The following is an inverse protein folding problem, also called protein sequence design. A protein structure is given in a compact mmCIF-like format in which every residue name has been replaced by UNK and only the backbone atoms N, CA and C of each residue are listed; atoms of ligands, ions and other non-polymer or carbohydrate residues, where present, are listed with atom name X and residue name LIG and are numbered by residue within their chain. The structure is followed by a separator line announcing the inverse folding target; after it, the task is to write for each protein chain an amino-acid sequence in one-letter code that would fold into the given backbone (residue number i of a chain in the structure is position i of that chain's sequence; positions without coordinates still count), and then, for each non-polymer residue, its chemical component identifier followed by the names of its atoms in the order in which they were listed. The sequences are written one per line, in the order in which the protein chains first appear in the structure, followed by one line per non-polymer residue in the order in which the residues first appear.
data_IF_997562136352
#
_entry.id   IF_997562136352
#
_cell.length_a   1.000
_cell.length_b   1.000
_cell.length_c   1.000
_cell.angle_alpha   90.00
_cell.angle_beta   90.00
_cell.angle_gamma   90.00
#
_symmetry.space_group_name_H-M   'P 1'
#
loop_
_entity.id
_entity.type
_entity.pdbx_description
1 polymer ?
#
# COMPACT_ATOMS: atom_id res chain seq x y z
N UNK A 1 -27.00 1.83 21.51
CA UNK A 1 -27.63 3.64 20.70
C UNK A 1 -25.96 3.89 19.93
N UNK A 2 -24.95 3.71 19.95
CA UNK A 2 -23.46 3.67 19.04
C UNK A 2 -24.12 3.02 17.81
N UNK A 3 -24.39 1.71 17.92
CA UNK A 3 -24.91 1.25 16.10
C UNK A 3 -25.95 1.57 15.61
N UNK A 4 -27.04 1.88 16.52
CA UNK A 4 -28.09 2.72 16.06
C UNK A 4 -27.05 4.54 15.19
N UNK A 5 -26.90 5.06 16.45
CA UNK A 5 -26.30 6.69 15.42
C UNK A 5 -25.08 6.50 14.00
N UNK A 6 -24.42 4.98 14.13
CA UNK A 6 -23.82 4.18 13.46
C UNK A 6 -24.53 4.47 11.84
N UNK A 7 -25.61 3.51 11.87
CA UNK A 7 -26.73 3.36 11.05
C UNK A 7 -27.55 4.84 10.62
N UNK A 8 -27.58 5.75 11.45
CA UNK A 8 -28.53 7.10 10.96
C UNK A 8 -27.46 8.05 9.83
N UNK A 9 -26.03 8.03 10.38
CA UNK A 9 -25.39 8.70 9.81
C UNK A 9 -25.23 8.11 8.36
N UNK A 10 -24.84 6.80 8.82
CA UNK A 10 -24.99 6.23 6.99
C UNK A 10 -26.39 6.20 6.18
N UNK A 11 -27.56 6.27 6.65
CA UNK A 11 -28.52 6.49 5.98
C UNK A 11 -28.36 7.76 5.50
N UNK A 12 -28.27 9.46 6.19
CA UNK A 12 -28.30 10.57 6.12
C UNK A 12 -27.17 10.61 4.94
N UNK A 13 -26.00 9.67 4.80
CA UNK A 13 -25.12 10.02 3.63
C UNK A 13 -25.25 9.63 2.47
N UNK A 14 -26.44 8.45 2.52
CA UNK A 14 -26.67 7.92 1.58
C UNK A 14 -27.64 8.54 0.63
N UNK A 15 -28.74 9.27 1.49
CA UNK A 15 -29.62 9.93 0.98
C UNK A 15 -28.88 11.64 0.75
N UNK A 16 -28.26 11.97 0.96
CA UNK A 16 -27.46 13.36 0.81
C UNK A 16 -26.54 12.64 -0.74
N UNK A 17 -25.89 11.89 -0.83
CA UNK A 17 -25.25 11.67 -1.71
C UNK A 17 -25.97 11.13 -3.21
N UNK A 18 -27.16 10.39 -2.90
CA UNK A 18 -28.21 9.99 -3.97
C UNK A 18 -29.00 11.34 -4.37
N UNK A 19 -29.23 12.45 -3.58
CA UNK A 19 -29.62 13.40 -4.04
C UNK A 19 -28.92 14.35 -5.07
N UNK A 20 -27.69 14.76 -4.11
CA UNK A 20 -26.77 15.26 -5.39
C UNK A 20 -26.13 14.16 -6.67
N UNK A 21 -26.36 13.19 -6.31
CA UNK A 21 -25.79 12.36 -7.98
C UNK A 21 -26.84 13.06 -8.96
N UNK A 22 -27.57 13.19 -8.35
CA UNK A 22 -28.96 13.57 -9.54
C UNK A 22 -28.91 14.63 -9.91
N UNK A 23 -28.13 15.84 -9.78
CA UNK A 23 -28.25 17.29 -10.23
C UNK A 23 -27.77 17.58 -10.87
N UNK A 24 -26.92 16.48 -12.19
CA UNK A 24 -26.50 16.77 -13.29
C UNK A 24 -24.87 16.63 -12.87
N UNK A 25 -24.06 15.52 -13.06
CA UNK A 25 -23.23 15.61 -13.46
C UNK A 25 -22.73 14.44 -14.58
N UNK A 26 -21.48 14.67 -15.39
CA UNK A 26 -21.15 13.77 -16.80
C UNK A 26 -20.38 12.58 -15.92
N UNK A 27 -19.49 13.14 -14.60
CA UNK A 27 -19.19 11.52 -14.36
C UNK A 27 -18.73 11.75 -12.70
N UNK A 28 -19.33 10.38 -12.20
CA UNK A 28 -19.39 10.64 -10.41
C UNK A 28 -18.41 9.35 -10.11
N UNK A 29 -17.17 10.25 -9.54
CA UNK A 29 -15.78 9.03 -9.06
C UNK A 29 -16.08 8.49 -7.83
N UNK A 30 -16.20 7.30 -7.41
CA UNK A 30 -16.03 6.75 -6.09
C UNK A 30 -14.67 6.08 -5.85
N UNK A 31 -14.08 6.01 -4.54
CA UNK A 31 -12.96 5.60 -4.09
C UNK A 31 -13.00 5.50 -2.56
N UNK A 32 -12.07 4.06 -2.95
CA UNK A 32 -11.85 3.42 -1.47
C UNK A 32 -13.22 2.20 -0.90
N UNK A 33 -12.44 1.39 -1.34
CA UNK A 33 -13.88 0.02 -0.23
C UNK A 33 -14.45 0.29 0.18
N UNK A 34 -14.61 0.65 1.32
CA UNK A 34 -15.04 0.91 1.86
C UNK A 34 -17.02 2.23 1.75
N UNK A 35 -16.03 2.55 0.34
CA UNK A 35 -17.45 2.98 -0.38
C UNK A 35 -18.04 2.30 -1.46
N UNK A 36 -17.64 0.94 -1.54
CA UNK A 36 -17.79 0.33 -2.65
C UNK A 36 -19.31 -0.32 -3.54
N UNK A 37 -20.21 0.13 -1.82
CA UNK A 37 -21.89 0.04 -2.17
C UNK A 37 -22.05 1.02 -2.53
N UNK A 38 -21.93 2.23 -3.02
CA UNK A 38 -22.25 3.57 -3.26
C UNK A 38 -22.88 3.13 -4.84
N UNK A 39 -22.27 2.25 -5.22
CA UNK A 39 -22.50 1.85 -6.81
C UNK A 39 -24.50 0.97 -7.09
N UNK A 40 -25.08 1.19 -5.79
CA UNK A 40 -26.15 0.52 -5.72
C UNK A 40 -27.37 1.93 -5.91
N UNK A 41 -26.55 2.73 -5.61
CA UNK A 41 -27.79 4.12 -5.16
C UNK A 41 -27.28 5.02 -6.30
N UNK A 42 -26.10 4.95 -6.98
CA UNK A 42 -25.85 5.78 -7.80
C UNK A 42 -26.64 5.86 -9.14
N UNK A 43 -26.89 6.67 -9.89
CA UNK A 43 -27.96 7.26 -11.01
C UNK A 43 -27.32 6.39 -12.28
N UNK A 44 -27.97 5.46 -13.06
CA UNK A 44 -27.57 4.74 -14.16
C UNK A 44 -27.62 5.88 -15.69
N UNK A 45 -27.68 6.91 -15.57
CA UNK A 45 -27.75 7.82 -16.57
C UNK A 45 -26.52 8.49 -16.29
N UNK A 46 -25.47 8.71 -15.45
CA UNK A 46 -24.14 9.29 -15.50
C UNK A 46 -23.04 8.29 -15.24
N UNK A 47 -22.10 8.31 -15.88
CA UNK A 47 -20.77 7.63 -16.28
C UNK A 47 -20.35 7.25 -14.81
N UNK A 48 -20.14 6.31 -14.14
CA UNK A 48 -20.07 6.05 -12.69
C UNK A 48 -18.69 5.47 -13.02
N UNK A 49 -17.71 5.91 -12.02
CA UNK A 49 -16.13 5.64 -12.27
C UNK A 49 -15.75 4.72 -10.80
N UNK A 50 -15.29 3.61 -10.48
CA UNK A 50 -15.01 2.85 -9.32
C UNK A 50 -13.22 2.93 -9.36
N UNK A 51 -12.59 3.80 -8.70
CA UNK A 51 -10.82 3.89 -8.46
C UNK A 51 -10.85 2.74 -7.32
N UNK A 52 -10.28 1.84 -7.87
CA UNK A 52 -9.91 0.18 -6.62
C UNK A 52 -8.30 0.62 -6.11
N UNK A 53 -8.13 1.24 -5.17
CA UNK A 53 -6.53 1.18 -4.05
C UNK A 53 -6.39 -0.15 -3.48
N UNK A 54 -7.25 -1.02 -3.46
CA UNK A 54 -6.61 -2.48 -3.13
C UNK A 54 -7.39 -3.54 -3.20
N UNK A 55 -7.29 -4.17 -3.77
CA UNK A 55 -8.56 -5.63 -4.69
C UNK A 55 -8.19 -6.07 -3.21
N UNK A 56 -9.83 -6.45 -2.41
CA UNK A 56 -9.59 -6.64 -1.21
C UNK A 56 -10.07 -7.97 -0.99
N UNK A 57 -10.20 -8.37 -1.88
CA UNK A 57 -10.54 -10.36 -2.11
C UNK A 57 -8.98 -10.90 -2.06
N UNK A 58 -8.04 -10.03 -2.64
CA UNK A 58 -6.76 -10.51 -3.00
C UNK A 58 -6.12 -10.38 -1.56
N UNK A 59 -6.00 -9.96 -0.59
CA UNK A 59 -5.44 -9.23 0.48
C UNK A 59 -6.10 -10.21 1.35
N UNK A 60 -7.42 -10.58 1.20
CA UNK A 60 -8.18 -11.56 2.49
C UNK A 60 -7.49 -12.94 2.30
N UNK A 61 -7.62 -13.38 0.56
CA UNK A 61 -6.45 -14.34 0.30
C UNK A 61 -5.50 -14.93 0.59
N UNK A 62 -4.25 -13.22 0.58
CA UNK A 62 -3.38 -13.90 1.23
C UNK A 62 -3.32 -13.72 2.40
N UNK A 63 -4.05 -12.98 3.45
CA UNK A 63 -4.20 -13.20 5.00
C UNK A 63 -4.66 -14.50 5.22
N UNK A 64 -5.99 -14.89 4.71
CA UNK A 64 -5.61 -16.96 4.82
C UNK A 64 -4.32 -17.57 4.54
N UNK A 65 -3.71 -17.15 3.88
CA UNK A 65 -2.98 -17.91 3.33
C UNK A 65 -1.42 -18.05 4.59
N UNK A 66 -1.88 -17.04 5.13
CA UNK A 66 -0.90 -17.39 6.49
C UNK A 66 -1.34 -17.77 7.70
N UNK A 67 -2.72 -18.09 7.86
CA UNK A 67 -3.47 -18.80 8.92
C UNK A 67 -2.49 -20.34 9.47
N UNK A 68 -2.38 -21.09 10.77
CA UNK A 68 -1.87 -22.41 10.53
C UNK A 68 -2.79 -23.00 10.88
N UNK A 69 -4.13 -22.44 11.02
CA UNK A 69 -5.73 -23.31 10.19
C UNK A 69 -6.83 -22.41 9.77
N UNK A 70 -7.43 -22.52 8.52
CA UNK A 70 -8.37 -22.23 8.62
C UNK A 70 -9.83 -22.92 8.91
N UNK A 71 -10.42 -22.14 9.35
CA UNK A 71 -11.65 -22.45 10.20
C UNK A 71 -12.92 -22.17 9.23
N UNK A 72 -13.86 -22.87 8.81
CA UNK A 72 -15.02 -22.86 7.85
C UNK A 72 -15.58 -21.42 7.97
N UNK A 73 -15.76 -21.23 9.21
CA UNK A 73 -15.89 -19.74 9.45
C UNK A 73 -14.90 -18.82 8.36
N UNK A 74 -14.12 -18.63 8.44
CA UNK A 74 -12.85 -17.70 7.70
C UNK A 74 -12.90 -18.08 6.22
N UNK A 75 -12.73 -19.59 5.92
CA UNK A 75 -13.49 -19.24 4.64
C UNK A 75 -15.03 -19.09 4.06
N UNK A 76 -15.78 -19.17 4.48
CA UNK A 76 -17.10 -18.38 4.71
C UNK A 76 -17.53 -17.00 4.33
N UNK A 77 -16.52 -16.39 5.38
CA UNK A 77 -16.51 -14.94 5.63
C UNK A 77 -15.38 -14.50 4.42
N UNK A 78 -14.12 -14.87 3.60
CA UNK A 78 -14.05 -14.71 2.50
C UNK A 78 -14.83 -14.84 1.04
N UNK A 79 -15.06 -15.65 1.23
CA UNK A 79 -16.35 -16.19 -0.12
C UNK A 79 -17.53 -14.71 -0.04
N UNK A 80 -17.98 -14.78 0.79
CA UNK A 80 -19.14 -13.56 1.16
C UNK A 80 -18.63 -12.56 0.76
N UNK A 81 -17.32 -11.83 1.32
CA UNK A 81 -16.67 -10.74 1.27
C UNK A 81 -16.15 -10.39 -0.37
N UNK A 82 -15.50 -11.77 -1.19
CA UNK A 82 -15.60 -11.77 -2.62
C UNK A 82 -16.57 -11.82 -3.18
N UNK A 83 -17.97 -12.29 -3.12
CA UNK A 83 -19.13 -12.32 -3.96
C UNK A 83 -19.63 -10.66 -3.33
N UNK A 84 -19.73 -10.12 -2.31
CA UNK A 84 -19.55 -8.72 -2.33
C UNK A 84 -19.29 -7.50 -3.10
N UNK A 85 -17.83 -7.95 -3.27
CA UNK A 85 -16.90 -7.12 -3.87
C UNK A 85 -16.96 -7.20 -5.56
N UNK A 86 -17.28 -8.46 -6.02
CA UNK A 86 -17.96 -8.64 -7.44
C UNK A 86 -19.00 -7.73 -7.67
N UNK A 87 -20.31 -8.10 -6.76
CA UNK A 87 -21.30 -7.74 -7.40
C UNK A 87 -21.30 -6.25 -7.41
N UNK A 88 -20.93 -5.41 -6.59
CA UNK A 88 -20.44 -3.79 -6.38
C UNK A 88 -20.08 -3.56 -7.44
N UNK A 89 -18.95 -3.81 -7.80
CA UNK A 89 -17.55 -3.62 -8.81
C UNK A 89 -18.85 -3.51 -10.24
N UNK A 90 -19.73 -4.36 -10.06
CA UNK A 90 -20.60 -4.79 -11.28
C UNK A 90 -21.83 -3.47 -11.22
N UNK A 91 -21.63 -2.83 -10.73
CA UNK A 91 -22.84 -1.48 -10.47
C UNK A 91 -22.16 -0.37 -11.23
N UNK A 92 -20.59 -0.71 -11.54
CA UNK A 92 -19.90 1.03 -12.16
C UNK A 92 -19.69 0.00 -13.39
N UNK A 93 -19.72 1.78 -14.20
CA UNK A 93 -19.44 1.63 -15.53
C UNK A 93 -18.07 1.46 -15.92
N UNK A 94 -17.76 2.45 -15.16
CA UNK A 94 -15.70 1.90 -15.25
C UNK A 94 -15.21 1.96 -14.25
N UNK A 95 -14.01 1.14 -14.21
CA UNK A 95 -13.04 0.77 -13.12
C UNK A 95 -12.04 1.02 -12.99
N UNK A 96 -11.15 2.22 -12.19
CA UNK A 96 -9.79 2.56 -12.17
C UNK A 96 -8.99 1.72 -11.20
N UNK A 97 -7.91 0.69 -11.95
CA UNK A 97 -7.12 -0.19 -10.94
C UNK A 97 -5.80 0.90 -10.98
N UNK A 98 -4.97 1.02 -9.99
CA UNK A 98 -3.47 1.71 -9.71
C UNK A 98 -2.64 1.26 -10.03
N UNK A 99 -2.72 -0.13 -10.14
CA UNK A 99 -1.55 -0.72 -10.94
C UNK A 99 -1.96 -1.46 -12.23
N UNK A 100 -1.22 -2.12 -13.42
CA UNK A 100 -1.66 -3.11 -14.80
C UNK A 100 -1.89 -4.43 -14.05
N UNK A 101 -0.60 -4.92 -13.19
CA UNK A 101 -1.19 -6.20 -12.59
C UNK A 101 -2.66 -6.08 -11.32
N UNK A 102 -3.05 -4.85 -11.07
CA UNK A 102 -4.79 -5.23 -10.85
C UNK A 102 -5.41 -4.79 -11.70
N UNK A 103 -5.21 -4.40 -12.68
CA UNK A 103 -5.95 -4.09 -13.80
C UNK A 103 -6.47 -5.63 -14.61
N UNK A 104 -5.17 -6.33 -14.61
CA UNK A 104 -5.71 -7.82 -15.41
C UNK A 104 -6.05 -8.49 -13.94
N UNK A 105 -6.06 -8.43 -12.88
CA UNK A 105 -6.68 -9.02 -12.06
C UNK A 105 -8.30 -8.84 -12.15
N UNK A 106 -8.70 -7.58 -11.78
CA UNK A 106 -9.70 -7.56 -11.72
C UNK A 106 -10.48 -7.52 -13.15
N UNK A 107 -10.10 -7.40 -14.54
CA UNK A 107 -10.74 -7.78 -15.63
C UNK A 107 -10.28 -9.58 -15.55
N UNK A 108 -9.92 -10.73 -15.47
CA UNK A 108 -9.72 -11.63 -15.07
C UNK A 108 -11.21 -11.43 -13.93
N UNK A 109 -11.14 -11.25 -13.24
CA UNK A 109 -12.41 -11.42 -12.13
C UNK A 109 -13.53 -10.82 -12.25
N UNK A 110 -13.67 -9.95 -13.19
CA UNK A 110 -14.92 -9.67 -13.68
C UNK A 110 -15.45 -10.58 -14.67
N UNK A 111 -14.52 -11.09 -15.67
CA UNK A 111 -14.77 -11.45 -17.05
C UNK A 111 -15.18 -10.95 -17.91
N UNK A 112 -14.20 -9.32 -18.23
CA UNK A 112 -14.38 -8.27 -18.91
C UNK A 112 -13.28 -7.62 -19.23
N UNK A 113 -12.76 -7.18 -19.98
CA UNK A 113 -11.99 -6.53 -19.90
C UNK A 113 -11.70 -4.65 -20.32
N UNK A 114 -13.27 -4.05 -20.88
CA UNK A 114 -13.22 -3.09 -21.73
C UNK A 114 -14.16 -2.68 -19.92
N UNK A 115 -13.80 -1.24 -19.99
CA UNK A 115 -14.05 0.19 -19.10
C UNK A 115 -13.15 -0.35 -17.83
N UNK A 116 -12.08 -1.35 -17.88
CA UNK A 116 -10.80 -1.14 -16.76
C UNK A 116 -9.76 -1.09 -16.88
N UNK A 117 -9.45 0.20 -16.61
CA UNK A 117 -7.79 0.99 -16.79
C UNK A 117 -7.38 0.77 -15.78
N UNK A 118 -5.86 0.70 -16.14
CA UNK A 118 -4.69 1.00 -14.95
C UNK A 118 -4.33 2.88 -15.14
N UNK A 119 -4.31 3.27 -14.37
CA UNK A 119 -3.74 4.50 -13.95
C UNK A 119 -2.98 4.76 -12.32
N UNK A 120 -1.87 4.79 -12.22
CA UNK A 120 -1.33 5.32 -11.29
C UNK A 120 -1.88 6.15 -10.24
N UNK A 121 -1.69 6.63 -8.88
CA UNK A 121 -2.20 7.14 -8.26
C UNK A 121 -0.92 8.40 -8.27
N UNK A 122 -2.21 9.80 -8.80
CA UNK A 122 -1.03 11.18 -9.32
C UNK A 122 -0.50 11.53 -7.45
N UNK A 123 0.86 10.91 -7.48
CA UNK A 123 1.63 11.31 -6.16
C UNK A 123 2.33 12.82 -6.43
N UNK A 124 2.42 13.71 -5.77
CA UNK A 124 3.54 14.40 -5.50
C UNK A 124 4.64 14.29 -5.39
N UNK A 125 5.43 13.87 -6.25
CA UNK A 125 6.51 13.66 -6.41
C UNK A 125 7.56 14.96 -5.84
N UNK A 126 7.60 15.70 -5.16
CA UNK A 126 8.75 16.62 -5.01
C UNK A 126 10.40 15.98 -4.39
N UNK A 127 11.01 15.99 -5.92
CA UNK A 127 12.24 15.11 -5.85
C UNK A 127 12.92 16.71 -4.89
N UNK A 128 13.18 16.65 -3.65
CA UNK A 128 13.60 17.39 -2.58
C UNK A 128 15.39 17.43 -3.43
N UNK A 129 15.80 17.77 -4.74
CA UNK A 129 17.29 17.51 -4.64
C UNK A 129 17.87 18.69 -3.77
N UNK A 130 17.42 19.40 -3.07
CA UNK A 130 18.39 19.41 -1.95
C UNK A 130 18.12 18.88 -1.10
N UNK A 131 17.52 17.95 -0.67
CA UNK A 131 18.42 16.95 0.52
C UNK A 131 19.11 15.97 0.22
N UNK A 132 20.14 15.95 0.18
CA UNK A 132 21.42 15.73 0.69
C UNK A 132 20.88 14.35 1.20
N UNK A 133 22.27 13.14 0.68
CA UNK A 133 22.16 11.67 0.94
C UNK A 133 22.89 11.39 2.30
N UNK A 134 22.10 11.42 3.16
CA UNK A 134 22.81 10.87 4.58
C UNK A 134 22.77 9.43 4.79
N UNK A 135 23.94 8.80 4.57
CA UNK A 135 24.12 7.27 5.06
C UNK A 135 23.84 6.84 6.10
N UNK A 136 23.39 5.70 6.21
CA UNK A 136 22.89 4.70 7.53
C UNK A 136 24.30 4.00 8.03
N UNK A 137 24.93 4.75 9.14
CA UNK A 137 26.32 4.38 9.53
C UNK A 137 25.79 3.51 11.12
N UNK A 138 25.11 3.67 11.20
CA UNK A 138 24.63 3.38 12.96
C UNK A 138 23.34 2.00 12.65
N UNK A 139 23.37 1.32 11.70
CA UNK A 139 22.37 0.54 11.70
C UNK A 139 21.30 0.71 12.15
N UNK A 140 20.65 1.95 11.80
CA UNK A 140 19.12 2.30 12.29
C UNK A 140 17.82 1.39 11.20
N UNK A 141 17.22 0.81 11.53
CA UNK A 141 16.23 0.50 10.72
C UNK A 141 14.70 1.33 11.12
N UNK A 142 13.88 1.34 9.72
CA UNK A 142 12.89 2.03 10.32
C UNK A 142 11.55 1.57 9.41
N UNK A 143 10.61 0.85 10.02
CA UNK A 143 9.29 0.53 9.38
C UNK A 143 8.44 1.95 9.84
N UNK A 144 7.69 2.19 8.42
CA UNK A 144 6.59 2.92 8.51
C UNK A 144 5.21 2.33 8.37
N UNK A 145 4.23 2.81 8.60
CA UNK A 145 2.83 2.36 8.90
C UNK A 145 2.04 2.29 10.22
N UNK A 146 0.53 2.29 9.65
CA UNK A 146 -0.40 2.39 10.29
C UNK A 146 -0.64 0.99 10.76
N UNK A 147 -0.55 0.82 12.68
CA UNK A 147 -0.79 -0.48 12.89
C UNK A 147 -2.07 -1.74 13.14
N UNK A 148 -3.04 -0.57 12.63
CA UNK A 148 -4.60 -1.41 12.79
C UNK A 148 -4.92 -1.87 11.45
N UNK A 149 -3.48 -0.99 10.19
CA UNK A 149 -3.71 -1.96 9.11
C UNK A 149 -3.26 -3.69 9.17
N UNK A 150 -3.81 -4.49 8.74
CA UNK A 150 -3.48 -5.71 9.24
C UNK A 150 -1.92 -5.64 8.51
N UNK A 151 -1.96 -5.22 7.05
CA UNK A 151 -0.57 -5.99 6.51
C UNK A 151 0.56 -5.54 6.96
N UNK A 152 0.17 -3.98 8.08
CA UNK A 152 1.46 -3.26 8.95
C UNK A 152 1.89 -4.01 9.58
N UNK A 153 0.69 -4.37 10.26
CA UNK A 153 0.62 -5.48 11.58
C UNK A 153 1.64 -6.46 11.38
N UNK A 154 0.81 -7.66 10.53
CA UNK A 154 2.06 -8.35 10.06
C UNK A 154 3.42 -8.37 9.71
N UNK A 155 3.87 -7.08 8.93
CA UNK A 155 5.14 -6.98 8.68
C UNK A 155 5.62 -6.79 10.15
N UNK A 156 5.71 -6.00 10.83
CA UNK A 156 5.84 -5.85 12.40
C UNK A 156 6.00 -6.99 13.10
N UNK A 157 5.14 -7.93 13.17
CA UNK A 157 5.31 -9.55 13.70
C UNK A 157 5.93 -10.09 13.19
N UNK A 158 6.43 -10.19 11.31
CA UNK A 158 7.61 -10.95 10.88
C UNK A 158 8.77 -10.44 11.61
N UNK A 159 8.89 -9.34 11.27
CA UNK A 159 10.06 -8.62 11.71
C UNK A 159 10.81 -9.10 13.22
N UNK A 160 9.69 -8.65 14.07
CA UNK A 160 10.22 -9.31 15.75
C UNK A 160 10.11 -10.90 15.91
N UNK A 161 9.37 -11.50 15.69
CA UNK A 161 9.13 -13.00 15.35
C UNK A 161 9.90 -14.03 14.54
N UNK A 162 10.49 -13.56 13.59
CA UNK A 162 11.86 -13.91 12.88
C UNK A 162 12.51 -13.54 12.41
N UNK A 163 12.48 -12.42 11.80
CA UNK A 163 13.94 -11.71 11.40
C UNK A 163 14.87 -11.23 12.61
N UNK A 164 14.08 -10.68 13.76
CA UNK A 164 15.28 -10.30 14.66
C UNK A 164 15.53 -11.18 15.35
N UNK A 165 15.06 -12.79 15.62
CA UNK A 165 15.56 -13.65 16.36
C UNK A 165 16.68 -14.25 15.31
N UNK A 166 16.85 -14.39 13.93
CA UNK A 166 17.74 -14.70 13.29
C UNK A 166 19.01 -13.36 13.01
N UNK A 167 18.93 -12.65 13.30
CA UNK A 167 19.56 -11.25 13.53
C UNK A 167 20.97 -11.38 14.67
N UNK A 168 20.41 -11.65 15.93
CA UNK A 168 20.45 -12.33 16.89
C UNK A 168 21.40 -13.20 17.14
N UNK A 169 20.84 -14.36 16.46
CA UNK A 169 21.92 -15.35 15.99
C UNK A 169 23.76 -15.18 15.31
N UNK A 170 23.38 -14.09 14.70
CA UNK A 170 24.33 -13.33 13.72
C UNK A 170 25.35 -12.66 14.48
N UNK A 171 24.45 -12.56 15.87
CA UNK A 171 25.60 -11.42 16.88
C UNK A 171 25.40 -9.67 16.07
N UNK A 172 24.10 -9.64 15.03
CA UNK A 172 23.99 -8.39 14.86
C UNK A 172 22.89 -6.99 15.64
N UNK A 173 24.27 -6.48 15.59
CA UNK A 173 23.29 -5.42 16.55
C UNK A 173 23.15 -4.03 15.85
N UNK A 174 22.25 -3.51 16.23
CA UNK A 174 21.10 -2.57 15.40
C UNK A 174 19.80 -2.02 16.30
N UNK A 175 19.22 -0.93 15.76
CA UNK A 175 17.94 -0.61 16.46
C UNK A 175 16.90 -0.52 15.41
N UNK A 176 15.56 -1.17 15.89
CA UNK A 176 14.72 -1.38 14.98
C UNK A 176 13.30 -0.17 15.52
N UNK A 177 12.84 0.40 14.41
CA UNK A 177 11.94 1.93 14.79
C UNK A 177 10.98 1.63 13.72
N UNK A 178 9.78 1.75 14.83
CA UNK A 178 8.24 1.36 14.11
C UNK A 178 7.46 3.06 14.39
N UNK A 179 7.45 3.44 12.89
CA UNK A 179 6.96 4.95 12.79
C UNK A 179 5.38 4.60 12.69
N UNK A 180 4.33 5.08 13.40
CA UNK A 180 2.85 5.15 13.02
C UNK A 180 2.11 4.83 14.06
N UNK A 181 0.79 5.11 14.25
CA UNK A 181 0.03 4.73 15.18
C UNK A 181 -0.71 3.02 15.47
N UNK A 182 -1.25 2.98 16.44
CA UNK A 182 -2.10 1.65 15.90
C UNK A 182 -1.76 0.52 16.82
N UNK A 183 -0.56 0.66 17.04
CA UNK A 183 0.48 -0.80 17.84
C UNK A 183 0.01 -0.55 19.29
N UNK A 184 -0.23 0.21 19.88
CA UNK A 184 -0.71 0.11 21.68
C UNK A 184 -0.91 -1.06 22.23
N UNK A 185 -2.04 -1.56 21.40
CA UNK A 185 -2.67 -2.71 22.18
C UNK A 185 -1.64 -4.32 21.63
N UNK A 186 -0.46 -3.77 20.49
CA UNK A 186 0.74 -5.09 20.56
C UNK A 186 1.89 -4.99 20.88
N UNK A 187 1.72 -3.44 22.05
CA UNK A 187 3.34 -3.15 22.60
C UNK A 187 3.81 -4.30 22.76
N UNK A 188 3.04 -4.82 24.11
CA UNK A 188 3.93 -5.58 25.49
C UNK A 188 4.22 -6.90 24.22
N UNK A 189 3.46 -7.38 23.67
CA UNK A 189 4.11 -8.87 23.11
C UNK A 189 5.54 -8.66 21.97
N UNK A 190 5.00 -7.13 20.97
CA UNK A 190 5.91 -7.22 20.39
C UNK A 190 7.25 -6.44 21.01
N UNK A 191 7.65 -6.09 22.29
CA UNK A 191 8.67 -5.97 22.63
C UNK A 191 8.91 -7.15 23.97
N UNK A 192 8.22 -8.00 24.20
CA UNK A 192 8.56 -9.35 24.65
C UNK A 192 9.74 -9.97 23.37
N UNK A 193 8.98 -9.87 22.19
CA UNK A 193 9.59 -10.70 21.01
C UNK A 193 10.85 -9.99 20.25
N UNK A 194 10.58 -8.38 20.47
CA UNK A 194 11.99 -7.88 20.29
C UNK A 194 12.31 -6.42 21.26
N UNK A 195 13.14 -6.81 21.84
CA UNK A 195 13.52 -5.64 22.72
C UNK A 195 14.16 -4.58 22.28
N UNK A 196 14.45 -4.94 21.00
CA UNK A 196 15.26 -4.14 20.05
C UNK A 196 14.24 -2.77 19.60
N UNK A 197 13.19 -2.63 19.76
CA UNK A 197 11.95 -2.39 18.66
C UNK A 197 11.46 -1.24 19.59
N UNK A 198 11.96 0.50 18.80
CA UNK A 198 11.30 0.98 19.11
C UNK A 198 9.97 1.65 18.28
N UNK A 199 8.77 1.83 19.32
CA UNK A 199 7.40 2.06 18.89
C UNK A 199 7.20 3.53 18.99
N UNK A 200 7.90 4.51 17.70
CA UNK A 200 8.10 6.01 17.54
C UNK A 200 6.92 6.74 17.92
N UNK A 201 5.56 5.67 17.25
CA UNK A 201 4.12 6.55 17.09
C UNK A 201 4.14 7.23 15.73
N UNK A 202 3.22 8.64 15.70
CA UNK A 202 3.12 9.56 14.58
C UNK A 202 4.59 10.83 14.92
N UNK A 203 4.73 10.73 13.35
CA UNK A 203 5.87 11.55 13.43
C UNK A 203 5.07 13.00 12.35
N UNK A 204 5.80 14.28 12.72
CA UNK A 204 5.25 15.08 12.14
C UNK A 204 6.26 15.30 11.06
N UNK A 205 7.53 14.90 10.82
CA UNK A 205 8.43 14.91 9.51
C UNK A 205 8.92 14.41 9.36
N UNK A 206 8.04 12.90 8.52
CA UNK A 206 8.37 11.78 7.90
C UNK A 206 9.94 11.73 7.33
N UNK A 207 10.24 12.52 6.26
CA UNK A 207 11.91 12.86 5.60
C UNK A 207 13.11 12.49 6.49
N UNK A 208 12.75 14.17 7.43
CA UNK A 208 13.74 14.14 8.12
C UNK A 208 13.90 13.25 8.95
N UNK A 209 12.96 12.49 9.74
CA UNK A 209 12.71 11.43 10.62
C UNK A 209 14.03 9.91 9.95
N UNK A 210 13.42 9.36 8.76
CA UNK A 210 14.16 8.49 8.04
C UNK A 210 15.41 8.91 7.66
N UNK A 211 15.72 9.92 7.44
CA UNK A 211 17.29 10.59 7.21
C UNK A 211 18.66 9.64 7.93
N UNK A 212 19.70 9.10 7.56
CA UNK A 212 20.37 8.21 8.26
C UNK A 212 19.67 7.01 8.51
N UNK A 213 18.43 6.58 8.15
CA UNK A 213 18.58 4.97 8.30
C UNK A 213 17.93 4.33 6.89
N UNK A 214 17.85 3.04 7.14
CA UNK A 214 17.69 1.80 6.33
C UNK A 214 15.73 1.58 6.55
N UNK A 215 15.21 1.84 5.49
CA UNK A 215 13.79 1.80 5.39
C UNK A 215 13.54 0.63 5.08
N UNK A 216 12.69 -0.44 6.02
CA UNK A 216 11.91 -2.29 5.72
C UNK A 216 10.92 -1.78 5.23
N UNK A 217 10.35 -2.43 4.12
CA UNK A 217 9.05 -3.06 3.93
C UNK A 217 8.36 -4.62 3.68
N UNK A 218 9.01 -5.23 4.42
CA UNK A 218 8.32 -6.28 4.36
C UNK A 218 7.04 -7.07 4.36
N UNK A 219 6.44 -6.10 3.47
CA UNK A 219 5.10 -6.54 3.57
C UNK A 219 4.65 -7.92 2.28
N UNK A 220 3.79 -8.92 2.90
CA UNK A 220 3.48 -10.16 2.05
C UNK A 220 2.68 -10.17 2.43
N UNK A 221 1.34 -9.10 2.35
CA UNK A 221 -0.27 -9.43 2.43
C UNK A 221 -0.29 -7.87 1.41
N UNK A 222 -1.63 -8.37 0.41
CA UNK A 222 -2.19 -6.86 -0.11
C UNK A 222 -2.23 -7.27 -1.50
N UNK A 223 -2.86 -5.77 -2.26
CA UNK A 223 -2.37 -5.35 -3.49
C UNK A 223 -2.54 -4.18 -3.55
N UNK A 224 -2.25 -3.23 -4.72
CA UNK A 224 -2.34 -2.06 -5.38
C UNK A 224 -0.61 -1.39 -4.65
N UNK A 225 -0.66 0.03 -5.27
CA UNK A 225 0.56 0.62 -5.08
C UNK A 225 0.79 0.83 -4.01
N UNK A 226 2.02 0.47 -3.01
CA UNK A 226 2.78 0.93 -1.78
C UNK A 226 3.75 2.19 -1.93
N UNK A 227 2.53 3.13 -1.55
CA UNK A 227 3.14 4.44 -1.46
C UNK A 227 4.03 4.76 -0.44
N UNK A 228 4.31 4.32 0.73
CA UNK A 228 5.32 4.19 1.83
C UNK A 228 6.78 3.92 0.83
N UNK A 229 6.74 3.42 -0.37
CA UNK A 229 8.28 3.30 -1.06
C UNK A 229 8.35 4.43 -1.84
N UNK A 230 7.48 4.89 -2.01
CA UNK A 230 7.68 6.29 -2.53
C UNK A 230 8.17 7.50 -1.83
N UNK A 231 7.72 7.59 -0.70
CA UNK A 231 7.84 8.47 0.46
C UNK A 231 9.27 8.25 0.90
N UNK A 232 9.63 6.67 0.99
CA UNK A 232 11.05 6.68 1.09
C UNK A 232 12.64 7.07 0.17
N UNK A 233 12.01 7.00 -0.79
CA UNK A 233 13.11 7.56 -2.04
C UNK A 233 12.95 8.81 -2.01
N UNK A 234 11.51 9.68 -2.08
CA UNK A 234 11.54 10.95 -1.66
C UNK A 234 12.58 11.36 -0.55
N UNK A 235 12.38 10.80 0.64
CA UNK A 235 13.53 10.95 1.61
C UNK A 235 14.78 10.37 1.14
N UNK A 236 15.71 9.82 -0.07
CA UNK A 236 16.78 9.85 -0.12
C UNK A 236 17.30 8.36 0.52
N UNK A 237 16.37 7.93 0.81
CA UNK A 237 16.39 6.62 2.11
C UNK A 237 16.48 5.12 1.13
N UNK A 238 17.76 4.31 1.64
CA UNK A 238 17.79 3.16 0.72
C UNK A 238 17.00 2.43 1.36
N UNK A 239 16.09 1.15 1.06
CA UNK A 239 15.18 0.44 1.47
C UNK A 239 14.88 -1.12 1.07
N UNK A 240 14.80 -1.98 2.06
CA UNK A 240 14.82 -3.44 1.41
C UNK A 240 13.40 -3.77 1.52
N UNK A 241 13.19 -4.07 0.95
CA UNK A 241 11.09 -4.93 0.75
C UNK A 241 11.13 -6.60 -0.08
N UNK A 242 9.76 -7.15 0.41
CA UNK A 242 9.77 -8.08 -0.58
C UNK A 242 9.18 -8.24 -1.85
N UNK A 243 9.19 -9.19 -2.31
CA UNK A 243 8.50 -8.79 -4.24
C UNK A 243 6.81 -7.95 -4.42
N UNK A 244 6.33 -8.66 -2.91
CA UNK A 244 5.00 -8.54 -3.02
C UNK A 244 4.62 -6.72 -2.05
N UNK A 245 5.83 -6.31 -1.69
CA UNK A 245 5.74 -4.68 -1.15
C UNK A 245 6.39 -3.97 -2.24
N UNK A 246 6.52 -4.52 -3.30
CA UNK A 246 7.22 -4.20 -4.45
C UNK A 246 6.13 -4.03 -5.74
N UNK A 247 4.80 -4.92 -5.61
CA UNK A 247 3.83 -4.88 -6.23
C UNK A 247 3.07 -3.45 -6.90
N UNK A 248 3.08 -3.86 -8.27
CA UNK A 248 3.15 -1.68 -8.77
C UNK A 248 3.98 -1.14 -9.05
N UNK A 249 5.07 -1.20 -8.58
CA UNK A 249 6.19 -0.39 -8.82
C UNK A 249 7.36 -0.93 -9.26
N UNK A 250 8.11 -0.54 -10.53
CA UNK A 250 9.23 -0.95 -11.28
C UNK A 250 10.31 -1.02 -10.88
N UNK A 251 10.61 -1.13 -9.85
CA UNK A 251 12.28 -1.41 -9.18
C UNK A 251 12.71 -2.71 -9.40
N UNK A 252 14.09 -3.00 -9.01
CA UNK A 252 14.66 -4.06 -9.58
C UNK A 252 15.48 -4.42 -8.25
N UNK A 253 15.58 -5.35 -8.20
CA UNK A 253 16.91 -6.34 -6.58
C UNK A 253 18.58 -6.07 -7.02
N UNK A 254 18.50 -5.08 -5.79
CA UNK A 254 20.73 -5.26 -6.36
C UNK A 254 20.65 -3.70 -6.91
N UNK A 255 19.46 -3.04 -7.64
CA UNK A 255 19.93 -1.87 -8.38
C UNK A 255 18.97 -0.49 -8.08
N UNK A 256 17.74 -0.71 -7.64
CA UNK A 256 17.00 0.16 -7.03
C UNK A 256 16.86 0.15 -5.40
N UNK A 257 16.37 -1.11 -5.15
CA UNK A 257 16.37 -1.71 -3.56
C UNK A 257 17.28 -3.13 -3.66
N UNK A 258 16.66 -3.58 -2.50
CA UNK A 258 17.26 -4.85 -2.18
C UNK A 258 15.67 -5.21 -2.42
N UNK A 259 15.13 -6.93 -2.48
CA UNK A 259 14.60 -7.38 -2.46
C UNK A 259 14.93 -8.98 -2.00
N UNK A 260 13.56 -9.10 -0.59
CA UNK A 260 14.01 -10.06 0.06
C UNK A 260 12.77 -10.96 0.20
N UNK A 261 12.25 -12.00 0.44
CA UNK A 261 11.17 -12.95 0.46
C UNK A 261 10.90 -13.65 1.32
N UNK A 262 11.79 -14.12 2.04
CA UNK A 262 11.92 -14.88 3.15
C UNK A 262 12.77 -14.42 4.23
N UNK A 263 12.55 -15.10 5.52
CA UNK A 263 13.42 -14.69 6.61
C UNK A 263 14.79 -14.30 6.89
N UNK A 264 15.72 -15.62 6.05
CA UNK A 264 17.25 -15.20 6.18
C UNK A 264 17.65 -14.63 4.93
N UNK A 265 16.96 -14.11 4.10
CA UNK A 265 17.32 -13.28 3.06
C UNK A 265 17.22 -12.07 3.55
N UNK A 266 16.19 -11.79 3.97
CA UNK A 266 15.71 -10.14 4.23
C UNK A 266 16.75 -9.64 5.36
N UNK A 267 17.00 -10.72 6.40
CA UNK A 267 18.13 -10.44 7.78
C UNK A 267 19.40 -10.38 7.06
N UNK A 268 19.54 -10.80 5.98
CA UNK A 268 21.57 -11.04 5.29
C UNK A 268 21.12 -9.44 4.54
N UNK A 269 20.03 -9.25 4.03
CA UNK A 269 20.05 -8.09 3.05
C UNK A 269 19.99 -6.99 3.99
N UNK A 270 19.74 -6.70 5.56
CA UNK A 270 19.69 -5.85 6.40
C UNK A 270 21.19 -6.11 6.88
N UNK A 271 22.15 -7.32 6.85
CA UNK A 271 23.22 -6.86 7.17
C UNK A 271 24.13 -6.26 5.77
N UNK A 272 24.14 -7.13 4.97
CA UNK A 272 24.45 -6.49 3.62
C UNK A 272 24.43 -4.95 3.30
N UNK A 273 23.27 -3.84 3.21
CA UNK A 273 22.96 -2.83 3.37
C UNK A 273 23.55 -2.18 4.45
N UNK A 274 23.38 -2.65 5.28
CA UNK A 274 23.97 -1.63 6.52
C UNK A 274 25.69 -1.41 6.65
N UNK A 275 26.45 -2.35 6.20
CA UNK A 275 27.81 -2.74 5.89
C UNK A 275 28.55 -1.81 4.71
N UNK A 276 27.34 -1.61 3.82
CA UNK A 276 27.72 -1.35 2.52
C UNK A 276 27.43 -0.08 2.09
N UNK A 277 28.28 1.08 2.49
CA UNK A 277 27.64 2.47 1.92
C UNK A 277 27.96 3.02 0.63
N UNK A 278 28.95 2.36 0.28
CA UNK A 278 28.76 2.73 -1.59
C UNK A 278 27.33 2.19 -2.18
N UNK A 279 27.05 0.92 -1.50
CA UNK A 279 25.51 0.12 -2.45
C UNK A 279 24.46 0.99 -1.38
N UNK A 280 24.50 1.38 -0.48
CA UNK A 280 23.19 2.43 0.20
C UNK A 280 23.32 3.57 -0.90
N UNK A 281 24.69 4.22 -1.31
CA UNK A 281 24.51 5.47 -1.84
C UNK A 281 23.98 5.45 -3.71
N UNK A 282 24.12 3.95 -4.21
CA UNK A 282 24.09 3.68 -5.24
C UNK A 282 22.69 3.52 -5.19
N UNK A 283 22.15 2.76 -4.55
CA UNK A 283 20.18 2.31 -4.80
C UNK A 283 19.75 3.39 -4.34
N UNK A 284 20.19 4.36 -3.51
CA UNK A 284 18.76 5.82 -3.60
C UNK A 284 19.23 6.60 -5.06
N UNK A 285 20.62 6.55 -5.75
CA UNK A 285 20.23 7.45 -6.73
C UNK A 285 20.07 6.74 -7.69
N UNK A 286 19.80 5.88 -7.92
CA UNK A 286 19.05 4.75 -9.21
C UNK A 286 17.37 4.66 -8.76
N UNK A 287 17.33 4.45 -7.96
CA UNK A 287 15.69 4.98 -7.26
C UNK A 287 15.46 6.14 -7.35
N UNK A 288 16.23 6.82 -7.22
CA UNK A 288 15.28 8.81 -7.77
C UNK A 288 15.23 8.84 -8.92
N UNK A 289 16.24 8.29 -9.67
CA UNK A 289 16.44 8.65 -11.44
C UNK A 289 15.20 7.86 -11.66
N UNK A 290 14.71 6.60 -11.91
CA UNK A 290 13.83 6.21 -12.10
C UNK A 290 12.45 6.00 -12.01
N UNK A 291 12.43 6.90 -10.46
CA UNK A 291 11.30 7.58 -9.83
C UNK A 291 11.06 9.11 -11.27
N UNK A 292 11.82 9.71 -11.01
CA UNK A 292 11.86 11.17 -11.77
C UNK A 292 11.04 10.16 -13.41
N UNK A 293 11.88 9.61 -13.88
CA UNK A 293 11.73 9.25 -14.96
C UNK A 293 10.68 8.01 -15.36
N UNK A 294 9.75 7.73 -14.02
CA UNK A 294 8.83 6.57 -14.26
C UNK A 294 7.33 7.28 -13.91
N UNK A 295 7.30 8.32 -12.82
CA UNK A 295 6.56 8.27 -11.52
C UNK A 295 6.58 10.43 -11.81
N UNK A 296 6.71 10.69 -13.08
CA UNK A 296 6.28 11.84 -12.95
C UNK A 296 5.03 12.51 -12.97
N UNK A 297 4.73 13.43 -12.25
CA UNK A 297 3.49 14.00 -11.68
C UNK A 297 2.56 14.18 -13.29
N UNK A 298 3.33 14.90 -13.57
CA UNK A 298 2.66 15.80 -14.87
C UNK A 298 2.15 14.15 -16.09
N UNK A 299 3.18 13.31 -15.88
CA UNK A 299 2.53 12.26 -16.92
C UNK A 299 1.27 11.21 -16.58
N UNK A 300 0.88 11.15 -15.07
CA UNK A 300 0.32 10.14 -14.26
C UNK A 300 -0.84 11.03 -14.53
N UNK A 301 -0.85 12.49 -14.41
CA UNK A 301 -2.08 13.24 -14.07
C UNK A 301 -2.51 12.99 -16.09
N UNK A 302 -2.14 13.13 -17.02
CA UNK A 302 -1.94 13.17 -18.23
C UNK A 302 -2.85 11.52 -18.34
N UNK A 303 -2.24 10.86 -17.78
CA UNK A 303 -2.78 9.29 -18.01
C UNK A 303 -3.97 9.44 -17.49
N UNK A 304 -4.25 10.06 -15.82
CA UNK A 304 -5.66 9.81 -15.86
C UNK A 304 -6.92 10.79 -16.31
N UNK A 305 -6.15 11.98 -16.97
CA UNK A 305 -7.12 12.86 -17.78
C UNK A 305 -7.40 12.56 -19.52
N UNK A 306 -6.34 11.24 -19.83
CA UNK A 306 -7.04 10.49 -20.88
C UNK A 306 -7.93 9.31 -20.94
N UNK A 307 -8.06 8.77 -19.82
CA UNK A 307 -9.21 7.89 -19.07
C UNK A 307 -10.10 8.60 -19.30
N UNK A 308 -10.48 9.63 -18.24
CA UNK A 308 -11.51 10.47 -18.13
C UNK A 308 -12.01 10.94 -19.79
N UNK A 309 -11.15 12.02 -20.22
CA UNK A 309 -11.47 12.33 -21.97
C UNK A 309 -12.24 10.67 -22.65
N UNK A 310 -11.61 9.87 -22.44
CA UNK A 310 -12.22 8.46 -23.26
C UNK A 310 -13.58 8.07 -22.85
N UNK A 311 -13.89 8.20 -21.51
CA UNK A 311 -14.97 8.16 -20.80
C UNK A 311 -15.93 8.66 -21.24
N UNK A 312 -15.79 10.02 -21.21
CA UNK A 312 -17.04 11.46 -21.63
C UNK A 312 -17.15 11.17 -23.35
N UNK A 313 -16.23 9.93 -24.04
CA UNK A 313 -16.34 10.55 -25.81
C UNK A 313 -17.08 8.82 -25.73
N UNK A 314 -16.93 8.11 -24.96
CA UNK A 314 -17.62 6.60 -25.45
C UNK A 314 -19.37 7.14 -25.15
N UNK A 315 -20.16 7.92 -24.74
CA UNK A 315 -21.33 8.30 -25.12
C UNK A 315 -22.00 8.75 -25.85
N UNK A 316 -21.35 8.77 -27.29
CA UNK A 316 -21.70 9.18 -28.50
C UNK A 316 -21.31 8.11 -29.83
#
# INVERSE_FOLDING_TARGET
LRRQRQMCIRDRYIDYITKVAHTGFDIIQVEFYELIALGYVLPQNVQTIFVHHELRYIRNENEMNLFQAIRPSDRMNFLVAKDFEWNALQKYKHIIALTEVDRLLLASYLGREDHIYASPAVVKFESNSETEFIPCVHRRFTFVGYGEHFPNLDAVVWLCKEIVPYLRKCNFEFTLQVVGMGYECYSAELRTACPEIELVGFVENLTSFLQGSIALVPIRIGSGMRMKILDMVSSNVPFITTSKGLEGIHFSDGVDCLIADNTVDFADAMIKLSNDLELQKMLVHQANDKMKNMYNPQEMLDRRLSVYTSILKDEF
#
